data_IF_814854082947
#
_entry.id   IF_814854082947
#
_cell.length_a   1.000
_cell.length_b   1.000
_cell.length_c   1.000
_cell.angle_alpha   90.00
_cell.angle_beta   90.00
_cell.angle_gamma   90.00
#
_symmetry.space_group_name_H-M   'P 1'
#
loop_
_entity.id
_entity.type
_entity.pdbx_description
1 polymer ?
#
# COMPACT_ATOMS: atom_id res chain seq x y z
N UNK A 1 -80.67 42.84 10.80
CA UNK A 1 -79.68 44.35 10.32
C UNK A 1 -78.45 44.40 9.98
N UNK A 2 -78.38 44.65 8.89
CA UNK A 2 -76.89 45.36 8.12
C UNK A 2 -76.29 43.59 7.04
N UNK A 3 -76.56 43.68 5.94
CA UNK A 3 -75.70 44.76 5.16
C UNK A 3 -73.86 44.31 4.47
N UNK A 4 -73.55 43.47 3.93
CA UNK A 4 -73.16 44.11 3.03
C UNK A 4 -71.51 44.12 2.82
N UNK A 5 -70.76 43.44 2.20
CA UNK A 5 -69.73 43.83 1.62
C UNK A 5 -68.76 42.81 0.99
N UNK A 6 -68.92 42.33 -0.56
CA UNK A 6 -68.23 41.87 -1.62
C UNK A 6 -66.69 42.25 -2.15
N UNK A 7 -65.91 42.04 -2.51
CA UNK A 7 -65.09 42.47 -3.63
C UNK A 7 -63.55 42.48 -2.59
N UNK A 8 -62.60 42.28 -3.27
CA UNK A 8 -62.27 41.59 -4.72
C UNK A 8 -60.52 42.01 -5.20
N UNK A 9 -60.29 41.78 -5.85
CA UNK A 9 -58.86 41.82 -6.49
C UNK A 9 -57.61 40.59 -6.01
N UNK A 10 -56.80 40.66 -6.49
CA UNK A 10 -56.70 40.01 -8.11
C UNK A 10 -55.78 39.03 -8.10
N UNK A 11 -55.36 38.15 -9.04
CA UNK A 11 -54.43 37.71 -10.23
C UNK A 11 -54.67 36.51 -11.06
N UNK A 12 -54.87 36.71 -12.16
CA UNK A 12 -54.09 36.13 -13.60
C UNK A 12 -54.67 34.62 -13.99
N UNK A 13 -55.43 34.73 -14.50
CA UNK A 13 -55.54 34.21 -15.76
C UNK A 13 -54.15 32.99 -16.10
N UNK A 14 -53.97 31.99 -16.79
CA UNK A 14 -54.15 31.82 -17.83
C UNK A 14 -53.68 30.14 -17.86
N UNK A 15 -54.09 29.49 -18.92
CA UNK A 15 -53.52 28.69 -19.73
C UNK A 15 -53.07 27.34 -19.31
N UNK A 16 -54.47 25.90 -19.77
CA UNK A 16 -53.43 24.82 -20.04
C UNK A 16 -53.58 25.30 -21.70
N UNK A 17 -52.06 24.50 -22.56
CA UNK A 17 -52.74 23.00 -22.82
C UNK A 17 -51.12 22.30 -22.65
N UNK A 18 -51.38 20.89 -23.03
CA UNK A 18 -50.80 19.88 -23.47
C UNK A 18 -49.31 20.23 -23.78
N UNK A 19 -48.42 19.42 -22.88
CA UNK A 19 -47.25 18.49 -23.93
C UNK A 19 -46.69 16.88 -22.91
N UNK A 20 -46.24 15.98 -23.84
CA UNK A 20 -46.51 14.32 -23.03
C UNK A 20 -45.23 14.18 -22.43
N UNK A 21 -45.36 13.82 -21.68
CA UNK A 21 -44.11 12.85 -20.91
C UNK A 21 -43.01 12.44 -21.29
N UNK A 22 -42.27 13.24 -21.10
CA UNK A 22 -40.84 12.23 -21.66
C UNK A 22 -40.61 11.05 -21.49
N UNK A 23 -40.34 10.27 -22.53
CA UNK A 23 -39.90 8.62 -22.66
C UNK A 23 -38.15 9.07 -21.91
N UNK A 24 -38.10 8.07 -20.34
CA UNK A 24 -36.96 8.00 -19.40
C UNK A 24 -35.70 7.51 -20.90
N UNK A 25 -35.52 7.25 -21.36
CA UNK A 25 -34.65 6.25 -22.73
C UNK A 25 -34.46 7.59 -23.50
N UNK A 26 -34.84 8.83 -23.46
CA UNK A 26 -34.23 10.04 -24.55
C UNK A 26 -33.35 10.87 -23.50
N UNK A 27 -33.07 10.60 -22.45
CA UNK A 27 -32.71 11.45 -21.46
C UNK A 27 -30.90 10.96 -21.36
N UNK A 28 -30.42 9.63 -21.87
CA UNK A 28 -29.13 9.26 -22.36
C UNK A 28 -28.88 9.84 -23.65
N UNK A 29 -29.69 10.07 -24.39
CA UNK A 29 -29.16 10.61 -25.81
C UNK A 29 -28.38 11.97 -25.94
N UNK A 30 -29.10 12.62 -24.51
CA UNK A 30 -27.94 14.14 -24.88
C UNK A 30 -26.97 14.42 -24.18
N UNK A 31 -26.40 13.66 -23.08
CA UNK A 31 -25.49 13.81 -22.56
C UNK A 31 -24.56 13.33 -22.97
N UNK A 32 -24.04 12.54 -24.04
CA UNK A 32 -23.04 11.82 -24.61
C UNK A 32 -22.69 13.14 -25.57
N UNK A 33 -22.69 14.23 -26.12
CA UNK A 33 -22.48 15.24 -27.61
C UNK A 33 -21.45 16.38 -26.77
N UNK A 34 -21.06 16.45 -25.40
CA UNK A 34 -20.12 17.43 -24.85
C UNK A 34 -18.42 16.73 -24.21
N UNK A 35 -17.57 16.39 -25.00
CA UNK A 35 -16.13 16.13 -25.06
C UNK A 35 -15.65 15.67 -26.17
N UNK A 36 -15.22 15.89 -27.01
CA UNK A 36 -13.90 15.09 -28.35
C UNK A 36 -12.54 14.90 -27.92
N UNK A 37 -11.86 14.27 -28.58
CA UNK A 37 -10.88 13.99 -28.96
C UNK A 37 -10.14 12.76 -27.84
N UNK A 38 -10.21 11.52 -27.95
CA UNK A 38 -8.81 11.17 -28.30
C UNK A 38 -9.57 9.83 -28.61
N UNK A 39 -8.32 9.34 -29.81
CA UNK A 39 -8.01 7.73 -29.96
C UNK A 39 -9.05 6.56 -30.16
N UNK A 40 -9.28 5.96 -30.71
CA UNK A 40 -9.68 4.85 -31.62
C UNK A 40 -8.52 3.82 -31.33
N UNK A 41 -8.46 3.11 -30.51
CA UNK A 41 -8.31 1.35 -30.17
C UNK A 41 -9.29 0.63 -30.01
N UNK A 42 -9.73 -0.34 -30.59
CA UNK A 42 -10.54 -1.66 -30.84
C UNK A 42 -9.64 -2.67 -30.90
N UNK A 43 -9.42 -3.31 -29.79
CA UNK A 43 -8.79 -4.82 -29.67
C UNK A 43 -8.94 -5.08 -28.38
N UNK A 44 -9.86 -6.29 -28.12
CA UNK A 44 -9.58 -7.39 -27.24
C UNK A 44 -10.74 -7.55 -25.58
N UNK A 45 -11.50 -8.05 -25.94
CA UNK A 45 -12.69 -8.51 -24.77
C UNK A 45 -11.75 -9.28 -23.84
N UNK A 46 -11.67 -9.50 -23.02
CA UNK A 46 -12.01 -10.65 -22.13
C UNK A 46 -11.57 -10.15 -20.07
N UNK A 47 -12.92 -10.51 -19.34
CA UNK A 47 -13.26 -9.93 -18.35
C UNK A 47 -12.36 -9.05 -16.91
N UNK A 48 -13.23 -8.26 -16.52
CA UNK A 48 -13.05 -7.83 -15.19
C UNK A 48 -12.32 -7.64 -14.34
N UNK A 49 -10.89 -6.63 -14.24
CA UNK A 49 -11.09 -5.47 -13.86
C UNK A 49 -10.92 -4.18 -14.97
N UNK A 50 -11.31 -2.96 -14.36
CA UNK A 50 -10.39 -1.91 -15.32
C UNK A 50 -9.35 -1.57 -14.03
N UNK A 51 -7.97 -1.91 -14.02
CA UNK A 51 -7.11 -1.04 -13.37
C UNK A 51 -6.99 -0.05 -13.21
N UNK A 52 -6.98 0.75 -12.43
CA UNK A 52 -6.71 2.10 -12.07
C UNK A 52 -5.65 2.68 -13.20
N UNK A 53 -5.81 3.45 -14.48
CA UNK A 53 -4.49 4.00 -14.88
C UNK A 53 -3.66 4.55 -14.18
N UNK A 54 -2.38 3.45 -14.12
CA UNK A 54 -1.25 3.79 -13.08
C UNK A 54 -0.38 5.29 -13.83
N UNK A 55 -0.77 6.44 -12.70
CA UNK A 55 0.28 7.63 -13.45
C UNK A 55 1.37 7.59 -14.42
N UNK A 56 1.53 7.86 -15.54
CA UNK A 56 3.06 7.72 -16.43
C UNK A 56 4.03 7.80 -15.22
N UNK A 57 4.84 6.76 -15.15
CA UNK A 57 6.18 6.97 -14.15
C UNK A 57 5.96 6.74 -12.87
N UNK A 58 5.06 5.79 -12.58
CA UNK A 58 4.55 4.83 -11.25
C UNK A 58 4.29 3.45 -11.60
N UNK A 59 5.13 3.03 -10.68
CA UNK A 59 5.61 1.41 -10.43
C UNK A 59 4.08 0.78 -9.65
N UNK A 60 3.06 0.59 -10.48
CA UNK A 60 2.03 -0.59 -10.09
C UNK A 60 2.42 -1.82 -9.36
N UNK A 61 1.69 -1.71 -8.16
CA UNK A 61 1.99 -3.54 -7.43
C UNK A 61 0.86 -3.83 -8.08
N UNK A 62 0.02 -3.92 -8.77
CA UNK A 62 -1.07 -4.73 -9.15
C UNK A 62 -2.47 -5.26 -8.05
N UNK A 63 -2.94 -5.98 -8.31
CA UNK A 63 -3.95 -6.61 -7.78
C UNK A 63 -3.97 -8.01 -7.43
N UNK A 64 -5.36 -8.40 -6.58
CA UNK A 64 -5.37 -10.07 -6.21
C UNK A 64 -3.88 -10.08 -5.16
N UNK A 65 -4.02 -11.78 -5.32
CA UNK A 65 -2.97 -12.41 -4.38
C UNK A 65 -1.12 -11.74 -5.08
N UNK A 66 -1.35 -11.65 -6.48
CA UNK A 66 0.08 -10.95 -7.21
C UNK A 66 0.13 -9.53 -6.31
N UNK A 67 -0.65 -8.92 -6.31
CA UNK A 67 -0.60 -7.32 -5.72
C UNK A 67 0.28 -7.31 -4.55
N UNK A 68 -0.69 -8.82 -3.52
CA UNK A 68 -0.04 -8.26 -2.38
C UNK A 68 1.71 -9.12 -2.35
N UNK A 69 2.02 -10.07 -3.27
CA UNK A 69 3.17 -10.59 -3.30
C UNK A 69 4.04 -9.33 -3.76
N UNK A 70 3.92 -8.64 -4.85
CA UNK A 70 4.29 -7.61 -5.34
C UNK A 70 4.95 -6.72 -4.33
N UNK A 71 3.69 -6.22 -3.51
CA UNK A 71 3.76 -5.06 -2.84
C UNK A 71 4.70 -5.55 -1.08
N UNK A 72 4.58 -7.00 -1.11
CA UNK A 72 5.95 -7.60 -0.40
C UNK A 72 7.27 -7.75 -0.67
N UNK A 73 7.27 -8.24 -1.80
CA UNK A 73 8.39 -8.07 -2.73
C UNK A 73 8.79 -6.19 -2.58
N UNK A 74 8.48 -5.57 -3.06
CA UNK A 74 9.15 -4.05 -3.17
C UNK A 74 9.56 -3.80 -1.44
N UNK A 75 8.97 -4.37 -0.31
CA UNK A 75 9.75 -3.48 1.08
C UNK A 75 10.84 -4.74 1.36
N UNK A 76 10.61 -5.63 0.94
CA UNK A 76 11.43 -6.64 1.01
C UNK A 76 13.13 -6.31 -0.10
N UNK A 77 12.89 -5.76 -0.88
CA UNK A 77 13.73 -5.50 -1.39
C UNK A 77 14.86 -4.21 -0.89
N UNK A 78 13.82 -2.86 -0.08
CA UNK A 78 14.30 -2.32 0.37
C UNK A 78 15.13 -2.91 1.44
N UNK A 79 14.51 -3.21 2.37
CA UNK A 79 14.97 -4.19 3.66
C UNK A 79 15.98 -4.90 3.15
N UNK A 80 16.31 -5.88 2.22
CA UNK A 80 17.74 -6.13 1.98
C UNK A 80 18.71 -5.48 1.49
N UNK A 81 18.20 -3.92 0.52
CA UNK A 81 19.41 -3.32 0.27
C UNK A 81 19.50 -2.97 1.47
N UNK A 82 19.49 -1.98 2.87
CA UNK A 82 19.28 -1.87 3.71
C UNK A 82 20.60 -2.56 4.53
N UNK A 83 20.38 -3.46 4.86
CA UNK A 83 20.71 -4.54 5.62
C UNK A 83 22.20 -5.46 4.72
N UNK A 84 22.16 -5.36 3.26
CA UNK A 84 23.72 -4.90 3.02
C UNK A 84 24.06 -3.94 3.12
N UNK A 85 23.53 -2.85 2.65
CA UNK A 85 24.76 -2.03 3.39
C UNK A 85 25.27 -1.84 4.70
N UNK A 86 25.04 -2.09 6.17
CA UNK A 86 24.81 -2.73 7.21
C UNK A 86 26.22 -3.12 7.31
N UNK A 87 25.35 -4.23 6.53
CA UNK A 87 26.68 -5.60 6.66
C UNK A 87 28.13 -4.90 6.14
N UNK A 88 28.06 -4.39 4.87
CA UNK A 88 29.15 -3.95 4.56
C UNK A 88 30.22 -3.22 5.12
N UNK A 89 29.95 -2.16 5.81
CA UNK A 89 29.98 -1.41 6.26
C UNK A 89 29.63 -0.88 7.81
N UNK A 90 29.90 -1.50 8.91
CA UNK A 90 28.80 -1.47 9.73
C UNK A 90 29.38 -0.15 11.04
N UNK A 91 28.35 0.63 11.50
CA UNK A 91 28.82 1.34 12.02
C UNK A 91 30.23 1.22 13.16
N UNK A 92 31.39 2.32 13.54
CA UNK A 92 32.15 1.59 14.60
C UNK A 92 32.05 1.24 15.62
N UNK A 93 30.92 1.89 16.24
CA UNK A 93 30.23 1.61 17.35
C UNK A 93 28.99 0.39 17.66
N UNK A 94 29.27 -0.05 16.44
CA UNK A 94 28.50 -1.39 16.90
C UNK A 94 29.36 -2.52 17.67
N UNK A 95 29.08 -3.27 18.21
CA UNK A 95 29.58 -4.84 19.21
C UNK A 95 29.81 -5.70 18.40
N UNK A 96 30.24 -6.45 18.74
CA UNK A 96 30.77 -7.38 17.67
C UNK A 96 29.24 -8.59 17.71
N UNK A 97 28.20 -8.75 18.76
CA UNK A 97 27.29 -9.17 18.42
C UNK A 97 26.24 -8.40 18.03
N UNK A 98 26.23 -7.03 17.59
CA UNK A 98 25.47 -6.59 17.19
C UNK A 98 25.53 -6.68 15.58
N UNK A 99 27.28 -6.69 15.09
CA UNK A 99 27.55 -7.48 13.81
C UNK A 99 26.88 -8.78 13.33
N UNK A 100 26.93 -9.28 13.96
CA UNK A 100 26.70 -11.25 13.97
C UNK A 100 25.62 -10.91 13.99
N UNK A 101 24.46 -9.96 14.53
CA UNK A 101 23.17 -10.29 14.28
C UNK A 101 22.84 -9.44 12.83
N UNK A 102 23.17 -8.24 12.57
CA UNK A 102 22.98 -7.40 11.50
C UNK A 102 23.53 -8.04 10.10
N UNK A 103 24.77 -8.87 10.38
CA UNK A 103 24.66 -9.92 8.97
C UNK A 103 23.92 -10.86 9.11
N UNK A 104 23.47 -11.42 10.13
CA UNK A 104 22.29 -12.54 10.24
C UNK A 104 21.41 -11.98 9.10
N UNK A 105 20.60 -10.82 9.73
CA UNK A 105 19.47 -10.25 9.12
C UNK A 105 19.72 -9.87 8.06
N UNK A 106 20.66 -9.40 7.52
CA UNK A 106 21.15 -9.62 5.98
C UNK A 106 20.99 -10.76 5.57
N UNK A 107 21.26 -11.59 5.63
CA UNK A 107 21.10 -13.25 5.04
C UNK A 107 19.33 -13.47 4.95
N UNK A 108 18.67 -12.87 6.15
CA UNK A 108 17.48 -13.22 6.11
C UNK A 108 16.15 -12.16 5.45
N UNK A 109 16.53 -10.77 4.83
CA UNK A 109 15.92 -10.18 4.28
C UNK A 109 16.29 -10.65 2.43
N UNK A 110 17.66 -10.78 2.46
CA UNK A 110 18.13 -11.42 1.25
C UNK A 110 17.01 -12.59 0.60
N UNK A 111 17.53 -13.74 1.38
CA UNK A 111 16.12 -14.70 1.14
C UNK A 111 14.75 -14.49 1.24
N UNK A 112 14.29 -13.28 2.16
CA UNK A 112 12.73 -13.13 1.55
C UNK A 112 12.49 -12.20 0.38
N UNK A 113 13.41 -11.69 -0.07
CA UNK A 113 13.82 -10.56 -1.29
C UNK A 113 13.47 -11.98 -2.29
N UNK A 114 14.35 -12.88 -2.29
CA UNK A 114 14.79 -13.87 -3.27
C UNK A 114 13.38 -14.91 -3.55
N UNK A 115 13.09 -15.16 -2.46
CA UNK A 115 11.77 -15.95 -1.89
C UNK A 115 10.57 -15.48 -2.95
N UNK A 116 10.41 -13.81 -2.73
CA UNK A 116 9.11 -13.51 -3.30
C UNK A 116 9.05 -13.44 -4.70
N UNK A 117 10.77 -13.06 -5.38
CA UNK A 117 11.01 -13.08 -6.65
C UNK A 117 10.80 -14.49 -7.32
N UNK A 118 11.14 -15.41 -6.98
CA UNK A 118 10.73 -16.83 -7.16
C UNK A 118 9.38 -16.77 -7.23
N UNK A 119 8.64 -16.72 -5.96
CA UNK A 119 7.09 -17.41 -6.47
C UNK A 119 6.27 -16.73 -7.11
N UNK A 120 6.40 -15.09 -7.48
CA UNK A 120 6.23 -14.35 -8.26
C UNK A 120 6.42 -14.67 -9.79
N UNK A 121 7.79 -15.09 -9.95
CA UNK A 121 7.77 -15.18 -11.42
C UNK A 121 7.08 -17.05 -11.59
N UNK A 122 7.07 -17.35 -10.35
CA UNK A 122 6.53 -19.21 -10.72
C UNK A 122 5.69 -18.95 -11.00
N UNK A 123 4.42 -18.59 -10.13
CA UNK A 123 3.22 -17.77 -10.38
C UNK A 123 2.35 -17.10 -11.48
N UNK A 124 3.10 -16.34 -11.35
CA UNK A 124 2.41 -14.71 -12.59
C UNK A 124 3.77 -14.24 -13.37
N UNK A 125 4.06 -15.51 -14.32
CA UNK A 125 5.13 -14.63 -15.02
C UNK A 125 5.29 -13.39 -15.91
N UNK A 126 6.05 -12.90 -15.31
CA UNK A 126 5.77 -11.55 -16.48
C UNK A 126 4.70 -10.27 -15.53
N UNK A 127 4.41 -10.29 -14.35
CA UNK A 127 4.04 -9.71 -13.66
C UNK A 127 4.50 -8.90 -12.71
N UNK A 128 5.97 -9.47 -12.01
CA UNK A 128 6.81 -9.24 -11.15
C UNK A 128 7.06 -7.69 -11.43
N UNK A 129 7.26 -6.64 -10.38
CA UNK A 129 7.45 -5.63 -10.62
C UNK A 129 9.55 -5.67 -10.82
N UNK A 130 9.30 -4.77 -11.56
CA UNK A 130 11.30 -3.92 -11.18
C UNK A 130 12.11 -4.34 -10.44
N UNK A 131 13.16 -4.38 -10.48
CA UNK A 131 13.97 -3.92 -9.36
C UNK A 131 13.91 -2.49 -8.76
N UNK A 132 13.97 -2.13 -7.51
CA UNK A 132 13.80 -0.85 -7.28
C UNK A 132 14.91 -0.13 -6.26
N UNK A 133 15.03 1.03 -7.07
CA UNK A 133 16.05 1.83 -5.91
C UNK A 133 16.24 2.37 -4.66
N UNK A 134 17.28 2.39 -4.00
CA UNK A 134 16.98 2.51 -2.85
C UNK A 134 17.33 4.14 -2.74
N UNK A 135 16.72 5.02 -1.68
CA UNK A 135 17.08 6.35 -1.31
C UNK A 135 17.21 6.41 0.54
N UNK A 136 18.30 6.20 0.65
CA UNK A 136 19.15 6.14 2.26
C UNK A 136 19.97 7.36 1.84
N UNK A 137 19.58 8.76 1.26
CA UNK A 137 20.49 9.66 1.61
C UNK A 137 19.74 10.46 3.11
N UNK A 138 19.07 10.26 3.89
CA UNK A 138 18.73 10.69 5.45
C UNK A 138 19.24 9.54 6.35
N UNK A 139 19.93 8.60 5.94
CA UNK A 139 20.39 7.71 7.24
C UNK A 139 21.82 7.54 6.97
N UNK A 140 22.61 8.29 8.04
CA UNK A 140 24.15 8.05 8.08
C UNK A 140 24.45 6.64 8.96
N UNK A 141 25.08 6.12 7.66
CA UNK A 141 25.89 4.61 7.92
C UNK A 141 26.47 4.06 9.34
N UNK A 142 27.21 5.73 9.12
CA UNK A 142 28.57 5.27 9.86
C UNK A 142 28.36 5.46 11.78
N UNK A 143 26.99 5.62 11.78
CA UNK A 143 26.13 5.87 13.29
C UNK A 143 25.68 4.37 13.80
N UNK A 144 25.68 4.22 14.73
CA UNK A 144 25.18 3.12 15.26
C UNK A 144 23.16 3.72 15.33
N UNK A 145 23.18 4.64 16.19
CA UNK A 145 21.85 5.22 16.63
C UNK A 145 20.80 5.39 15.78
N UNK A 146 21.68 6.30 14.28
CA UNK A 146 20.75 6.41 12.70
C UNK A 146 20.55 5.46 12.35
N UNK A 147 21.24 4.17 12.13
CA UNK A 147 20.79 2.90 11.47
C UNK A 147 20.47 2.46 12.32
N UNK A 148 20.20 2.16 13.71
CA UNK A 148 19.16 1.37 14.76
C UNK A 148 17.72 2.50 14.43
N UNK A 149 17.32 3.42 14.53
CA UNK A 149 16.55 3.90 13.78
C UNK A 149 16.29 3.65 12.95
N UNK A 150 16.47 3.43 11.79
CA UNK A 150 16.25 2.87 10.61
C UNK A 150 15.58 1.62 10.14
N UNK A 151 16.57 1.17 10.84
CA UNK A 151 16.29 -0.70 11.14
C UNK A 151 14.73 -0.97 11.97
N UNK A 152 14.49 -0.21 12.93
CA UNK A 152 13.27 -0.03 13.81
C UNK A 152 12.02 0.64 12.97
N UNK A 153 12.58 1.59 11.88
CA UNK A 153 11.60 1.86 11.32
C UNK A 153 10.83 0.56 10.34
N UNK A 154 12.16 0.12 9.31
CA UNK A 154 11.56 -1.09 8.77
C UNK A 154 10.92 -1.97 8.86
N UNK A 155 11.38 -2.47 10.44
CA UNK A 155 11.07 -3.82 10.46
C UNK A 155 9.52 -3.60 11.42
N UNK A 156 9.57 -2.46 12.32
CA UNK A 156 8.23 -2.23 12.45
C UNK A 156 6.75 -1.97 11.71
N UNK A 157 7.67 -1.19 10.32
CA UNK A 157 6.95 -1.40 9.34
C UNK A 157 6.71 -2.80 7.95
N UNK A 158 6.94 -3.51 8.41
CA UNK A 158 7.15 -4.64 7.79
C UNK A 158 6.30 -5.84 8.52
N UNK A 159 6.19 -5.48 10.06
CA UNK A 159 5.24 -6.33 10.61
C UNK A 159 4.18 -5.62 10.04
N UNK A 160 3.73 -4.48 10.56
CA UNK A 160 2.35 -3.78 9.92
C UNK A 160 1.81 -3.79 8.46
N UNK A 161 2.94 -4.21 7.24
CA UNK A 161 2.53 -4.28 6.35
C UNK A 161 1.90 -5.70 6.20
N UNK A 162 2.31 -6.43 6.73
CA UNK A 162 2.13 -8.65 6.42
C UNK A 162 0.94 -8.47 7.18
N UNK A 163 0.91 -7.65 8.38
CA UNK A 163 -0.57 -7.67 9.37
C UNK A 163 -1.79 -7.09 8.22
N UNK A 164 -1.41 -5.90 7.64
CA UNK A 164 -2.53 -5.15 7.18
C UNK A 164 -2.85 -5.83 5.78
N UNK A 165 -2.00 -6.55 4.77
CA UNK A 165 -2.16 -7.08 3.75
C UNK A 165 -2.45 -8.20 3.72
N UNK A 166 -2.21 -9.34 4.60
CA UNK A 166 -2.28 -10.81 5.29
C UNK A 166 -3.97 -10.62 4.52
N UNK A 167 -5.12 -10.28 5.49
CA UNK A 167 -6.71 -10.38 5.05
C UNK A 167 -6.97 -10.60 3.25
N UNK A 168 -6.15 -9.80 2.19
CA UNK A 168 -6.32 -9.88 1.11
C UNK A 168 -5.51 -10.93 0.60
N UNK A 169 -5.00 -11.31 0.89
CA UNK A 169 -4.60 -12.85 0.54
C UNK A 169 -5.92 -13.81 0.64
N UNK A 170 -6.14 -14.51 -0.73
CA UNK A 170 -7.04 -15.78 -1.43
C UNK A 170 -6.20 -17.24 -1.10
N UNK A 171 -5.14 -17.05 -1.89
CA UNK A 171 -4.59 -18.38 -1.51
C UNK A 171 -4.09 -18.92 -0.53
N UNK A 172 -4.28 -20.07 0.44
CA UNK A 172 -3.99 -20.15 1.64
C UNK A 172 -2.62 -20.93 1.83
N UNK A 173 -1.60 -20.90 0.61
CA UNK A 173 -0.47 -21.32 0.84
C UNK A 173 0.58 -19.49 1.11
N UNK A 174 -0.40 -18.68 0.18
CA UNK A 174 0.59 -17.60 0.55
C UNK A 174 0.02 -16.60 2.16
N UNK A 175 -0.94 -16.98 2.59
CA UNK A 175 -1.33 -17.02 3.79
C UNK A 175 -0.22 -17.15 4.94
N UNK A 176 0.20 -18.63 5.14
CA UNK A 176 0.98 -19.60 5.44
C UNK A 176 2.63 -19.34 5.25
N UNK A 177 2.79 -18.81 4.70
CA UNK A 177 4.22 -18.27 3.88
C UNK A 177 4.15 -16.49 4.87
N UNK A 178 3.34 -15.85 4.34
CA UNK A 178 2.99 -14.66 5.06
C UNK A 178 2.94 -14.46 6.76
N UNK A 179 2.50 -15.56 7.26
CA UNK A 179 2.62 -15.97 8.35
C UNK A 179 4.16 -16.29 9.18
N UNK A 180 4.51 -17.05 8.62
CA UNK A 180 6.00 -17.24 8.53
C UNK A 180 6.99 -16.06 8.61
N UNK A 181 6.89 -15.41 7.50
CA UNK A 181 7.75 -13.88 7.10
C UNK A 181 7.59 -13.64 8.62
N UNK A 182 6.36 -12.98 8.72
CA UNK A 182 5.65 -12.06 9.48
C UNK A 182 6.50 -12.12 11.29
N UNK A 183 6.50 -13.01 11.23
CA UNK A 183 6.82 -14.03 12.55
C UNK A 183 8.57 -13.87 12.86
N UNK A 184 9.49 -13.99 11.72
CA UNK A 184 10.46 -13.78 11.32
C UNK A 184 10.96 -12.17 11.44
N UNK A 185 10.10 -11.26 10.84
CA UNK A 185 10.15 -9.60 11.25
C UNK A 185 10.03 -9.49 12.51
N UNK A 186 8.66 -9.89 13.01
CA UNK A 186 8.45 -9.25 14.35
C UNK A 186 9.19 -9.75 15.69
N UNK A 187 10.60 -10.94 15.12
CA UNK A 187 11.73 -11.31 15.84
C UNK A 187 12.56 -10.28 15.97
N UNK A 188 12.67 -9.41 14.28
CA UNK A 188 14.19 -8.52 14.15
C UNK A 188 13.39 -7.08 14.99
N UNK A 189 12.08 -6.54 14.63
CA UNK A 189 11.55 -5.40 15.09
C UNK A 189 11.67 -5.34 16.81
N UNK A 190 11.65 -6.70 17.59
CA UNK A 190 12.03 -7.16 19.22
C UNK A 190 12.99 -6.76 19.12
N UNK A 191 14.02 -7.48 18.73
CA UNK A 191 15.46 -7.45 19.26
C UNK A 191 16.04 -5.76 18.71
N UNK A 192 15.72 -5.08 17.66
CA UNK A 192 16.26 -3.52 17.08
C UNK A 192 15.61 -2.82 18.57
N UNK A 193 14.37 -3.14 18.87
CA UNK A 193 13.93 -2.25 19.84
C UNK A 193 14.96 -2.19 20.84
N UNK A 194 15.26 -3.60 21.56
CA UNK A 194 15.84 -3.90 22.51
C UNK A 194 17.23 -3.09 22.67
N UNK A 195 17.86 -3.03 21.50
CA UNK A 195 19.21 -2.38 21.30
C UNK A 195 19.26 -1.04 21.44
N UNK A 196 17.94 -0.46 20.93
CA UNK A 196 17.49 1.20 21.16
C UNK A 196 17.54 1.29 22.76
N UNK A 197 16.62 0.63 23.57
CA UNK A 197 16.35 0.60 24.88
C UNK A 197 15.71 -0.33 25.54
N UNK A 198 16.95 -1.17 26.71
CA UNK A 198 16.83 -2.50 26.68
C UNK A 198 15.52 -2.71 27.93
N UNK A 199 14.82 -3.71 27.46
CA UNK A 199 13.52 -4.22 27.42
C UNK A 199 12.09 -3.52 27.04
N UNK A 200 12.51 -2.75 25.75
CA UNK A 200 11.43 -2.46 25.03
C UNK A 200 11.24 -3.39 23.93
N UNK A 201 11.54 -4.53 23.87
CA UNK A 201 11.51 -5.52 23.14
C UNK A 201 9.64 -6.29 23.07
N UNK A 202 8.99 -5.76 24.13
CA UNK A 202 7.22 -5.72 24.14
C UNK A 202 6.64 -4.71 24.52
N UNK A 203 7.52 -3.24 24.22
CA UNK A 203 6.77 -2.16 25.04
C UNK A 203 5.48 -2.03 23.67
N UNK A 204 4.47 -0.91 24.49
CA UNK A 204 3.23 -0.81 23.83
C UNK A 204 2.75 0.06 22.71
N UNK A 205 3.96 0.94 22.11
CA UNK A 205 4.12 1.84 21.11
C UNK A 205 3.51 1.65 19.92
N UNK A 206 3.36 0.09 19.48
CA UNK A 206 2.95 -0.51 18.69
C UNK A 206 1.89 -1.76 18.59
N UNK A 207 1.35 -1.73 19.82
CA UNK A 207 0.01 -2.87 20.34
C UNK A 207 -0.77 -1.98 20.11
N UNK A 208 -2.07 -1.83 19.54
CA UNK A 208 -3.40 -1.91 19.79
C UNK A 208 -4.08 -1.94 21.25
N UNK A 209 -4.09 -0.88 22.42
CA UNK A 209 -4.41 -1.18 23.59
C UNK A 209 -5.95 -2.05 23.65
N UNK A 210 -6.59 -2.07 23.02
CA UNK A 210 -8.05 -2.50 23.24
C UNK A 210 -7.77 -4.14 22.82
N UNK A 211 -7.07 -4.60 21.64
CA UNK A 211 -7.48 -5.50 21.33
C UNK A 211 -5.71 -6.21 21.67
N UNK A 212 -5.16 -6.16 21.88
CA UNK A 212 -3.86 -6.57 22.18
C UNK A 212 -3.05 -6.97 20.61
N UNK A 213 -3.58 -6.34 19.69
CA UNK A 213 -2.56 -7.06 18.16
C UNK A 213 -1.89 -5.72 17.83
N UNK A 214 -0.96 -6.28 17.12
CA UNK A 214 0.36 -4.98 17.00
C UNK A 214 -0.62 -4.70 15.56
N UNK A 215 -0.04 -3.54 15.25
CA UNK A 215 -0.54 -2.37 14.43
C UNK A 215 -0.51 -3.07 12.92
N UNK A 216 -1.08 -2.74 12.11
CA UNK A 216 -1.83 -3.15 10.91
C UNK A 216 -2.27 -2.21 9.90
N UNK A 217 -1.52 -2.06 9.08
CA UNK A 217 -1.52 -0.68 7.97
C UNK A 217 -1.85 -1.23 6.55
N UNK A 218 -3.21 -0.25 6.11
CA UNK A 218 -2.79 -0.51 4.82
C UNK A 218 -1.96 -0.51 3.53
N UNK A 219 -1.82 -1.04 2.75
CA UNK A 219 -0.71 -0.94 1.88
C UNK A 219 -0.83 0.46 1.02
N UNK A 220 -1.53 1.28 1.23
CA UNK A 220 -1.49 2.90 0.75
C UNK A 220 -0.90 3.43 2.23
N UNK A 221 -1.12 3.42 2.77
CA UNK A 221 -0.26 3.70 4.03
C UNK A 221 1.26 2.96 4.30
N UNK A 222 1.35 2.27 4.02
CA UNK A 222 2.73 1.04 3.96
C UNK A 222 3.79 2.25 3.11
N UNK A 223 2.97 2.07 1.62
CA UNK A 223 3.44 2.54 0.05
C UNK A 223 4.22 4.48 0.80
N UNK A 224 3.10 4.82 1.78
CA UNK A 224 3.52 6.41 1.85
C UNK A 224 4.57 6.55 2.47
N UNK A 225 3.98 5.71 4.05
CA UNK A 225 5.86 6.05 5.02
C UNK A 225 6.62 5.62 4.35
N UNK A 226 7.06 4.22 3.33
CA UNK A 226 8.12 3.63 2.45
C UNK A 226 8.81 4.52 1.89
N UNK A 227 8.30 5.53 1.01
CA UNK A 227 8.26 6.18 -0.08
C UNK A 227 9.52 7.36 -0.33
N UNK A 228 9.51 7.78 1.07
CA UNK A 228 11.22 8.63 1.32
C UNK A 228 12.28 7.95 0.86
N UNK A 229 12.42 6.41 1.02
CA UNK A 229 13.34 5.75 1.05
C UNK A 229 13.48 4.48 -0.88
N UNK A 230 12.40 5.02 -1.09
CA UNK A 230 11.89 4.52 -2.34
C UNK A 230 12.39 5.84 -3.82
N UNK A 231 13.50 5.22 -4.86
CA UNK A 231 13.28 6.50 -5.82
C UNK A 231 12.30 6.66 -6.84
N UNK A 232 11.69 5.23 -7.04
CA UNK A 232 10.71 5.02 -7.68
C UNK A 232 9.38 5.35 -7.33
N UNK A 233 8.29 6.15 -7.81
CA UNK A 233 7.14 6.49 -7.13
C UNK A 233 6.25 4.79 -7.23
N UNK A 234 5.48 4.26 -5.92
CA UNK A 234 5.12 2.95 -6.08
C UNK A 234 3.31 3.26 -5.98
N UNK A 235 2.65 2.49 -6.56
CA UNK A 235 0.89 2.51 -6.67
C UNK A 235 0.90 1.19 -6.44
N UNK A 236 0.12 1.29 -4.95
CA UNK A 236 -0.59 0.47 -4.06
C UNK A 236 -2.19 0.46 -3.87
N UNK A 237 -2.77 1.09 -4.67
CA UNK A 237 -4.12 1.47 -4.85
C UNK A 237 -4.99 0.34 -5.05
N UNK A 238 -4.37 -0.51 -6.06
CA UNK A 238 -4.93 -2.13 -6.41
C UNK A 238 -4.44 -3.30 -5.58
N UNK A 239 -3.52 -2.93 -4.42
CA UNK A 239 -3.17 -4.14 -3.92
C UNK A 239 -4.21 -4.35 -2.88
N UNK A 240 -5.09 -5.98 -3.19
CA UNK A 240 -5.91 -6.33 -2.33
C UNK A 240 -7.76 -5.94 -2.69
N UNK A 241 -7.62 -5.63 -4.21
CA UNK A 241 -8.71 -5.18 -4.88
C UNK A 241 -8.62 -6.74 -5.92
#
# INVERSE_FOLDING_TARGET
MSKILNSGGDEAEFAKPLYVPIKRRSFFMYAGATAGATALLLSGCDDDNVDPVTPAGTVSLGSGDVGVLNFAYALEQLEAAFYAKVKASPASDFSAAEKDYFSQVAAHEAIHRDFFKAAINRDAPGKIIQDLTPNFDSIDFTKRATVLSAARTFEDLGVQAYNGAGKYLKTAAYLVIAGQIVSVEARHAAYVRDLISNGSFADDSIIDPVTGLDKALEPVDVIAAAQGFIKEKLDATSVGK
#
